data_IF_086872995237
#
_entry.id   IF_086872995237
#
_cell.length_a   1.000
_cell.length_b   1.000
_cell.length_c   1.000
_cell.angle_alpha   90.00
_cell.angle_beta   90.00
_cell.angle_gamma   90.00
#
_symmetry.space_group_name_H-M   'P 1'
#
loop_
_entity.id
_entity.type
_entity.pdbx_description
1 polymer ?
#
# COMPACT_ATOMS: atom_id res chain seq x y z
N UNK A 1 -13.15 -0.23 -3.55
CA UNK A 1 -13.28 0.88 -3.82
C UNK A 1 -14.44 1.51 -5.23
N UNK A 2 -13.96 1.45 -5.96
CA UNK A 2 -15.05 1.61 -7.38
C UNK A 2 -16.69 1.07 -7.14
N UNK A 3 -16.70 -0.30 -6.97
CA UNK A 3 -18.44 -0.69 -6.43
C UNK A 3 -18.57 0.32 -4.82
N UNK A 4 -18.38 1.23 -4.33
CA UNK A 4 -18.91 1.84 -3.49
C UNK A 4 -18.53 3.11 -3.67
N UNK A 5 -18.71 3.91 -4.94
CA UNK A 5 -18.75 4.83 -5.40
C UNK A 5 -17.79 5.87 -5.42
N UNK A 6 -16.26 5.37 -5.49
CA UNK A 6 -15.06 6.64 -5.45
C UNK A 6 -15.04 6.27 -6.85
N UNK A 7 -14.29 7.56 -7.10
CA UNK A 7 -13.55 7.58 -8.29
C UNK A 7 -12.32 7.03 -7.91
N UNK A 8 -11.46 6.33 -8.88
CA UNK A 8 -10.15 5.67 -8.75
C UNK A 8 -9.19 6.29 -9.65
N UNK A 9 -8.34 6.42 -9.28
CA UNK A 9 -6.97 6.76 -10.04
C UNK A 9 -5.58 5.29 -9.68
N UNK A 10 -5.40 4.50 -10.40
CA UNK A 10 -5.01 3.17 -10.49
C UNK A 10 -3.47 3.87 -10.85
N UNK A 11 -2.51 4.08 -10.09
CA UNK A 11 -0.85 3.65 -10.91
C UNK A 11 -0.28 2.69 -10.71
N UNK A 12 0.46 2.80 -11.73
CA UNK A 12 1.29 2.13 -12.18
C UNK A 12 2.52 2.37 -12.96
N UNK A 13 3.75 1.81 -12.87
CA UNK A 13 5.20 1.69 -13.43
C UNK A 13 5.24 1.74 -14.57
N UNK A 14 5.04 -0.10 -15.49
CA UNK A 14 5.41 -0.90 -16.99
C UNK A 14 4.46 -1.59 -17.13
N UNK A 15 3.31 -2.06 -16.69
CA UNK A 15 2.02 -2.67 -17.02
C UNK A 15 0.82 -2.23 -17.36
N UNK A 16 1.03 -1.71 -18.31
CA UNK A 16 0.07 -0.57 -18.76
C UNK A 16 -0.91 -1.60 -19.42
N UNK A 17 -1.12 -3.11 -20.07
CA UNK A 17 -2.22 -4.10 -20.08
C UNK A 17 -2.89 -4.31 -19.18
N UNK A 18 -1.90 -5.15 -18.07
CA UNK A 18 -2.36 -4.86 -16.43
C UNK A 18 -3.58 -3.87 -15.78
N UNK A 19 -2.63 -2.36 -15.97
CA UNK A 19 -3.51 -1.40 -15.66
C UNK A 19 -4.84 -0.96 -16.13
N UNK A 20 -4.87 -0.95 -17.62
CA UNK A 20 -6.00 -0.43 -18.11
C UNK A 20 -7.15 -2.06 -18.53
N UNK A 21 -6.46 -3.28 -17.85
CA UNK A 21 -7.77 -3.62 -18.07
C UNK A 21 -8.49 -4.04 -16.77
N UNK A 22 -7.93 -3.52 -15.37
CA UNK A 22 -8.32 -3.18 -14.24
C UNK A 22 -9.42 -1.61 -14.70
N UNK A 23 -8.76 -0.95 -15.29
CA UNK A 23 -10.05 0.13 -15.62
C UNK A 23 -10.76 -0.19 -16.37
N UNK A 24 -11.09 -0.76 -17.59
CA UNK A 24 -11.99 -1.63 -18.25
C UNK A 24 -13.17 -1.86 -16.93
N UNK A 25 -12.70 -2.87 -16.52
CA UNK A 25 -13.57 -3.83 -15.48
C UNK A 25 -14.23 -2.66 -14.50
N UNK A 26 -13.68 -1.32 -14.00
CA UNK A 26 -14.25 -0.62 -13.05
C UNK A 26 -15.35 0.19 -14.27
N UNK A 27 -14.70 0.62 -15.41
CA UNK A 27 -15.60 1.35 -16.42
C UNK A 27 -16.84 0.44 -16.68
N UNK A 28 -16.62 -0.92 -16.73
CA UNK A 28 -17.77 -1.93 -17.38
C UNK A 28 -18.89 -1.94 -16.24
N UNK A 29 -18.66 -1.92 -14.66
CA UNK A 29 -19.34 -1.71 -13.41
C UNK A 29 -20.23 -0.41 -13.57
N UNK A 30 -19.89 0.48 -14.41
CA UNK A 30 -20.59 1.85 -13.89
C UNK A 30 -19.72 2.96 -13.24
N UNK A 31 -18.38 2.42 -12.30
CA UNK A 31 -17.42 3.19 -11.74
C UNK A 31 -16.71 4.15 -13.06
N UNK A 32 -16.05 4.98 -12.34
CA UNK A 32 -15.52 6.17 -12.74
C UNK A 32 -13.77 5.82 -12.45
N UNK A 33 -12.95 5.82 -13.41
CA UNK A 33 -11.21 5.45 -12.98
C UNK A 33 -10.36 6.01 -14.19
N UNK A 34 -8.59 6.45 -14.35
CA UNK A 34 -7.96 6.59 -14.58
C UNK A 34 -6.76 5.97 -14.30
N UNK A 35 -6.07 5.72 -15.13
CA UNK A 35 -4.68 4.95 -14.98
C UNK A 35 -3.33 6.04 -15.33
N UNK A 36 -2.95 6.18 -14.36
CA UNK A 36 -1.54 7.08 -14.37
C UNK A 36 -0.14 6.29 -13.89
N UNK A 37 0.81 6.52 -15.58
CA UNK A 37 1.99 5.72 -15.52
C UNK A 37 2.58 7.01 -14.30
N UNK A 38 3.65 6.21 -13.71
CA UNK A 38 4.43 7.32 -12.22
C UNK A 38 5.19 6.81 -11.65
N UNK A 39 6.35 6.31 -11.35
CA UNK A 39 7.33 5.66 -10.63
C UNK A 39 6.73 6.78 -9.40
N UNK A 40 6.44 5.93 -8.39
CA UNK A 40 5.62 6.69 -6.92
C UNK A 40 7.22 6.89 -6.09
N UNK A 41 8.26 6.53 -6.32
CA UNK A 41 9.66 7.06 -6.00
C UNK A 41 10.53 8.04 -6.34
N UNK A 42 9.99 8.84 -7.17
CA UNK A 42 10.19 9.54 -7.99
C UNK A 42 9.52 11.46 -7.76
N UNK A 43 9.74 11.89 -6.74
CA UNK A 43 9.41 12.78 -6.59
C UNK A 43 8.51 13.64 -7.00
N UNK A 44 8.99 14.02 -8.58
CA UNK A 44 8.55 14.62 -9.64
C UNK A 44 7.15 14.00 -10.14
N UNK A 45 7.41 12.68 -10.36
CA UNK A 45 6.44 11.70 -10.93
C UNK A 45 5.07 11.64 -10.32
N UNK A 46 5.31 11.63 -8.23
CA UNK A 46 4.37 11.96 -7.91
C UNK A 46 3.84 13.26 -7.79
N UNK A 47 4.28 13.91 -8.34
CA UNK A 47 3.64 15.51 -8.41
C UNK A 47 2.82 15.58 -9.28
N UNK A 48 3.40 15.43 -10.63
CA UNK A 48 2.44 14.96 -11.67
C UNK A 48 0.97 14.33 -11.50
N UNK A 49 1.53 12.79 -10.74
CA UNK A 49 -0.06 11.76 -10.50
C UNK A 49 -0.77 12.46 -9.42
N UNK A 50 -0.19 13.04 -8.63
CA UNK A 50 -1.53 13.96 -7.58
C UNK A 50 -2.15 15.34 -8.56
N UNK A 51 -1.49 15.95 -9.51
CA UNK A 51 -2.06 16.67 -10.53
C UNK A 51 -3.06 16.70 -11.33
N UNK A 52 -2.84 15.08 -11.63
CA UNK A 52 -3.69 15.16 -12.70
C UNK A 52 -4.75 14.16 -12.17
N UNK A 53 -4.73 13.71 -10.77
CA UNK A 53 -5.88 13.33 -10.07
C UNK A 53 -6.36 14.57 -10.18
N UNK A 54 -5.83 15.87 -9.24
CA UNK A 54 -6.87 16.77 -9.16
C UNK A 54 -7.89 17.21 -10.50
N UNK A 55 -6.94 17.33 -11.61
CA UNK A 55 -7.46 17.54 -12.77
C UNK A 55 -9.08 16.97 -12.75
N UNK A 56 -8.30 15.78 -13.04
CA UNK A 56 -9.72 14.52 -14.10
C UNK A 56 -10.70 13.94 -12.70
N UNK A 57 -10.45 13.78 -11.59
CA UNK A 57 -11.11 13.35 -10.14
C UNK A 57 -11.62 14.15 -9.33
N UNK A 58 -10.95 15.51 -9.47
CA UNK A 58 -10.92 16.32 -8.23
C UNK A 58 -9.88 16.03 -7.03
N UNK A 59 -9.63 16.79 -5.72
CA UNK A 59 -9.23 16.82 -4.85
C UNK A 59 -8.99 15.19 -4.27
N UNK A 60 -8.16 14.32 -4.02
CA UNK A 60 -7.79 13.19 -3.49
C UNK A 60 -8.52 13.19 -1.69
N UNK A 61 -9.49 12.14 -1.52
CA UNK A 61 -9.80 12.07 -0.10
C UNK A 61 -9.72 10.61 0.76
N UNK A 62 -8.94 9.59 -0.55
CA UNK A 62 -8.19 8.62 0.14
C UNK A 62 -6.78 8.14 -0.92
N UNK A 63 -5.90 8.04 -0.30
CA UNK A 63 -4.96 7.47 -0.22
C UNK A 63 -4.59 5.70 0.02
N UNK A 64 -4.13 4.75 -1.52
CA UNK A 64 -3.90 3.70 -0.64
C UNK A 64 -2.42 3.61 -1.17
N UNK A 65 -1.59 3.47 -0.07
CA UNK A 65 -0.01 3.08 -0.51
C UNK A 65 0.44 1.71 -0.43
N UNK A 66 0.22 0.90 -2.09
CA UNK A 66 0.24 -0.49 -2.14
C UNK A 66 1.49 -0.59 -2.89
N UNK A 67 1.96 -0.08 -3.45
CA UNK A 67 3.12 0.09 -4.15
C UNK A 67 4.42 -0.28 -3.25
N UNK A 68 4.92 -1.85 -3.50
CA UNK A 68 6.15 -2.26 -3.10
C UNK A 68 6.81 -3.50 -3.98
N UNK A 69 7.83 -3.55 -3.63
CA UNK A 69 8.81 -4.88 -3.87
C UNK A 69 9.28 -5.81 -3.26
N UNK A 70 9.35 -7.42 -3.90
CA UNK A 70 10.22 -7.77 -3.05
C UNK A 70 11.15 -8.53 -4.08
N UNK A 71 12.65 -8.93 -3.32
CA UNK A 71 13.30 -9.57 -3.96
C UNK A 71 13.51 -10.75 -3.84
N UNK A 72 14.75 -11.68 -4.72
CA UNK A 72 14.37 -13.03 -4.66
C UNK A 72 15.27 -12.81 -3.01
N UNK A 73 15.02 -14.57 -2.46
CA UNK A 73 14.99 -14.94 -0.84
C UNK A 73 16.63 -14.37 -0.99
N UNK A 74 17.41 -14.23 0.24
CA UNK A 74 18.79 -14.47 0.72
C UNK A 74 19.29 -13.79 1.69
N UNK A 75 20.27 -15.09 2.72
CA UNK A 75 20.36 -14.36 3.61
C UNK A 75 21.04 -12.68 3.85
N UNK A 76 21.22 -12.53 5.24
CA UNK A 76 21.72 -10.52 5.13
C UNK A 76 23.27 -10.65 4.77
N UNK A 77 23.71 -11.35 4.76
CA UNK A 77 25.53 -11.03 3.87
C UNK A 77 25.17 -11.28 2.85
N UNK A 78 24.32 -11.59 2.25
CA UNK A 78 24.15 -11.71 0.47
C UNK A 78 23.69 -10.05 -0.01
N UNK A 79 23.20 -9.19 0.76
CA UNK A 79 22.31 -8.52 0.44
C UNK A 79 23.41 -7.24 0.16
N UNK A 80 22.80 -6.82 -1.00
CA UNK A 80 24.17 -5.34 -1.32
C UNK A 80 23.72 -4.56 -1.08
N UNK A 81 24.31 -3.29 -0.89
CA UNK A 81 24.26 -2.08 -0.02
C UNK A 81 22.90 -1.45 -1.23
N UNK A 82 23.18 -1.73 -2.94
CA UNK A 82 22.49 -1.13 -3.99
C UNK A 82 21.24 -1.92 -3.35
N UNK A 83 21.31 -3.07 -3.58
CA UNK A 83 19.61 -4.12 -3.08
C UNK A 83 19.00 -3.50 -1.93
N UNK A 84 19.55 -3.05 -0.68
CA UNK A 84 18.92 -2.69 0.43
C UNK A 84 18.84 -1.08 0.08
N UNK A 85 19.24 -0.45 -0.24
CA UNK A 85 18.84 1.26 -0.67
C UNK A 85 17.60 1.11 -1.93
N UNK A 86 17.76 -0.03 -3.02
CA UNK A 86 16.49 -0.02 -4.23
C UNK A 86 14.99 -0.46 -3.01
N UNK A 87 15.41 -1.28 -1.97
CA UNK A 87 14.03 -1.72 -1.33
C UNK A 87 13.57 -0.73 -0.38
N UNK A 88 14.27 -0.03 -0.07
CA UNK A 88 14.27 1.04 1.00
C UNK A 88 13.43 2.32 0.10
N UNK A 89 14.00 2.65 -1.38
CA UNK A 89 13.94 3.78 -1.62
C UNK A 89 12.19 3.21 -2.61
N UNK A 90 12.09 2.07 -3.03
CA UNK A 90 10.19 1.68 -3.49
C UNK A 90 9.44 1.17 -2.25
N UNK A 91 9.46 1.13 -1.44
CA UNK A 91 8.91 0.56 -0.60
C UNK A 91 8.59 1.75 0.53
N UNK A 92 9.45 2.69 1.24
CA UNK A 92 9.45 3.54 1.85
C UNK A 92 9.38 4.93 1.22
N UNK A 93 10.80 5.57 0.60
CA UNK A 93 10.55 6.64 0.02
C UNK A 93 9.04 7.01 -0.82
N UNK A 94 8.43 5.91 -1.62
CA UNK A 94 7.22 6.42 -2.39
C UNK A 94 6.27 6.21 -1.43
N UNK A 95 5.82 5.29 -0.28
CA UNK A 95 5.03 5.48 1.10
C UNK A 95 4.60 7.10 1.50
N UNK A 96 6.29 7.80 1.47
CA UNK A 96 6.84 9.13 2.34
C UNK A 96 6.25 10.16 1.24
N UNK A 97 6.38 10.03 -0.12
CA UNK A 97 6.32 10.94 -1.42
C UNK A 97 4.67 11.26 -1.49
N UNK A 98 4.04 10.29 -1.41
CA UNK A 98 2.83 9.93 -1.60
C UNK A 98 1.67 10.39 -0.59
N UNK A 99 2.35 10.12 0.60
CA UNK A 99 1.45 10.66 1.82
C UNK A 99 1.95 12.08 1.71
N UNK A 100 3.02 12.54 1.36
CA UNK A 100 3.09 14.06 1.80
C UNK A 100 2.23 15.05 0.67
N UNK A 101 2.29 14.34 -0.73
CA UNK A 101 1.21 15.10 -1.37
C UNK A 101 -0.54 14.86 -1.01
N UNK A 102 -0.57 14.00 -0.43
CA UNK A 102 -2.02 13.55 -0.09
C UNK A 102 -2.31 14.62 1.34
N UNK A 103 -0.97 14.74 2.14
CA UNK A 103 -1.61 15.70 3.27
C UNK A 103 -1.89 16.91 2.64
N UNK A 104 -1.24 17.44 1.37
CA UNK A 104 -0.94 18.92 1.25
C UNK A 104 -2.54 18.91 0.52
N UNK A 105 -3.45 17.97 0.33
CA UNK A 105 -4.54 17.81 -0.58
C UNK A 105 -6.14 17.85 0.27
N UNK A 106 -5.73 16.68 1.44
CA UNK A 106 -6.65 16.49 2.49
C UNK A 106 -7.29 17.39 3.49
N UNK A 107 -5.96 18.07 4.09
CA UNK A 107 -5.65 18.87 4.84
C UNK A 107 -6.74 20.09 5.24
N UNK A 108 -6.90 20.23 6.65
CA UNK A 108 -8.52 21.45 6.98
C UNK A 108 -7.25 22.49 6.25
N UNK A 109 -6.16 22.18 7.23
CA UNK A 109 -5.17 23.43 7.59
C UNK A 109 -5.20 23.89 5.84
N UNK A 110 -4.61 23.16 4.99
CA UNK A 110 -4.27 23.68 3.03
C UNK A 110 -6.05 23.43 2.52
N UNK A 111 -7.32 24.22 3.09
CA UNK A 111 -7.83 24.11 2.46
C UNK A 111 -9.06 22.91 2.04
N UNK A 112 -8.38 21.44 2.32
CA UNK A 112 -8.93 19.98 2.41
C UNK A 112 -10.19 19.94 3.06
N UNK A 113 -10.91 18.83 2.91
CA UNK A 113 -12.00 18.29 3.73
C UNK A 113 -11.84 16.96 4.41
N UNK A 114 -10.16 17.42 5.22
CA UNK A 114 -10.17 15.61 5.34
C UNK A 114 -10.16 14.74 4.77
N UNK A 115 -9.37 13.81 4.84
CA UNK A 115 -9.19 12.33 4.34
C UNK A 115 -9.23 11.20 5.21
N UNK A 116 -8.53 10.04 4.44
CA UNK A 116 -7.58 8.53 5.14
C UNK A 116 -6.66 8.39 3.65
N UNK A 117 -5.54 7.87 4.96
CA UNK A 117 -4.22 7.42 3.98
C UNK A 117 -4.38 5.88 4.76
N UNK A 118 -4.32 4.84 3.80
CA UNK A 118 -4.62 3.57 3.93
C UNK A 118 -2.38 2.95 3.76
N UNK A 119 -1.84 2.22 4.71
CA UNK A 119 -0.65 2.33 4.37
C UNK A 119 -0.53 0.34 4.07
N UNK A 120 0.12 -0.52 3.39
CA UNK A 120 -0.27 -1.65 3.01
C UNK A 120 1.32 -1.97 3.65
N UNK A 121 1.46 -2.25 4.80
CA UNK A 121 2.63 -2.64 5.14
C UNK A 121 2.50 -4.64 5.29
N UNK A 122 3.10 -5.65 6.32
CA UNK A 122 3.50 -6.86 6.26
C UNK A 122 3.46 -7.24 7.53
N UNK A 123 3.17 -8.40 7.71
CA UNK A 123 3.52 -8.81 8.50
C UNK A 123 4.55 -9.59 8.89
N UNK A 124 5.83 -9.47 7.74
CA UNK A 124 7.35 -9.33 7.78
C UNK A 124 7.91 -8.12 9.17
N UNK A 125 6.60 -6.99 8.97
CA UNK A 125 7.15 -5.88 9.72
C UNK A 125 7.55 -6.13 11.63
N UNK A 126 6.81 -7.63 11.59
CA UNK A 126 7.10 -7.82 13.13
C UNK A 126 7.83 -9.03 13.17
N UNK A 127 7.69 -9.97 12.30
CA UNK A 127 8.59 -11.21 12.11
C UNK A 127 10.15 -11.09 11.66
N UNK A 128 10.13 -9.72 10.94
CA UNK A 128 11.68 -9.30 10.43
C UNK A 128 12.31 -10.28 9.66
N UNK A 129 11.73 -11.64 9.22
CA UNK A 129 11.59 -12.53 8.30
C UNK A 129 13.06 -13.04 7.87
N UNK A 130 13.46 -13.44 8.87
CA UNK A 130 14.60 -13.92 8.87
C UNK A 130 15.22 -14.99 7.89
N UNK A 131 16.27 -14.97 7.05
CA UNK A 131 16.78 -15.66 6.06
C UNK A 131 15.98 -15.98 4.57
N UNK A 132 15.65 -14.65 4.78
CA UNK A 132 14.58 -14.82 3.59
C UNK A 132 14.70 -13.39 3.38
N UNK A 133 14.10 -12.39 3.83
CA UNK A 133 13.86 -11.11 3.25
C UNK A 133 13.99 -9.89 4.30
N UNK A 134 15.06 -9.92 4.63
CA UNK A 134 15.34 -8.89 6.12
C UNK A 134 15.06 -7.03 5.55
N UNK A 135 15.86 -7.17 4.12
CA UNK A 135 15.66 -5.88 3.42
C UNK A 135 14.01 -5.05 3.41
N UNK A 136 13.02 -6.26 3.33
CA UNK A 136 11.67 -6.13 3.16
C UNK A 136 10.93 -5.90 4.17
N UNK A 137 11.57 -6.78 5.08
CA UNK A 137 10.91 -6.78 6.25
C UNK A 137 11.50 -4.88 7.25
N UNK A 138 12.57 -4.35 7.27
CA UNK A 138 12.64 -3.46 7.85
C UNK A 138 12.46 -2.40 7.15
N UNK A 139 11.94 -2.46 5.34
CA UNK A 139 11.15 -1.27 4.99
C UNK A 139 9.70 -1.21 5.42
N UNK A 140 9.01 -2.67 5.54
CA UNK A 140 7.88 -2.63 6.34
C UNK A 140 7.60 -2.42 7.64
N UNK A 141 8.87 -2.00 8.80
CA UNK A 141 8.90 -1.92 10.15
C UNK A 141 9.31 -0.32 9.36
N UNK A 142 9.55 0.76 9.12
CA UNK A 142 9.57 1.68 8.45
C UNK A 142 8.49 2.29 8.09
N UNK A 143 7.65 1.69 7.40
CA UNK A 143 6.38 2.10 7.12
C UNK A 143 5.29 1.83 8.10
N UNK A 144 5.31 1.21 9.12
CA UNK A 144 4.64 0.92 10.27
C UNK A 144 5.06 2.26 10.83
N UNK A 145 6.01 2.99 10.84
CA UNK A 145 6.33 3.63 12.41
C UNK A 145 6.22 5.02 11.62
N UNK A 146 6.38 5.27 10.06
CA UNK A 146 6.02 6.31 9.07
C UNK A 146 4.19 6.60 9.48
N UNK A 147 3.29 5.70 9.19
CA UNK A 147 2.00 5.53 9.81
C UNK A 147 1.33 5.75 10.97
N UNK A 148 2.44 5.47 12.12
CA UNK A 148 2.01 6.05 13.82
C UNK A 148 2.40 7.07 13.92
N UNK A 149 3.66 8.17 13.27
CA UNK A 149 3.82 9.26 13.36
C UNK A 149 3.32 10.14 12.34
N UNK A 150 2.99 9.87 11.74
CA UNK A 150 1.63 10.64 10.52
C UNK A 150 0.66 10.60 10.90
N UNK A 151 -0.02 9.73 11.68
CA UNK A 151 -1.48 9.67 12.32
C UNK A 151 -1.23 10.79 12.80
N UNK A 152 -0.85 10.51 14.29
CA UNK A 152 -0.21 11.64 15.33
C UNK A 152 -0.54 13.43 14.84
N UNK A 153 0.52 13.56 13.49
CA UNK A 153 1.03 14.46 13.22
C UNK A 153 -0.42 15.43 12.68
N UNK A 154 -0.99 14.27 11.98
CA UNK A 154 -2.09 15.05 10.65
C UNK A 154 -3.87 14.90 11.27
N UNK A 155 -4.01 14.20 12.49
CA UNK A 155 -5.01 14.03 12.99
C UNK A 155 -6.29 14.77 13.57
N UNK A 156 -5.49 16.19 13.88
CA UNK A 156 -6.02 17.33 14.24
C UNK A 156 -6.20 18.15 13.09
N UNK A 157 -6.22 17.75 11.15
CA UNK A 157 -6.23 18.12 10.41
C UNK A 157 -7.33 17.59 9.88
N UNK A 158 -7.84 16.68 10.51
CA UNK A 158 -8.78 16.04 9.55
C UNK A 158 -8.47 14.70 8.57
N UNK A 159 -7.42 14.07 9.26
CA UNK A 159 -6.54 12.95 8.38
C UNK A 159 -6.47 12.08 9.23
N UNK A 160 -7.02 10.98 8.90
CA UNK A 160 -6.76 9.33 9.66
C UNK A 160 -5.51 8.55 8.10
N UNK A 161 -4.51 7.93 9.30
CA UNK A 161 -3.71 7.22 8.71
C UNK A 161 -3.75 5.68 9.81
N UNK A 162 -3.67 4.48 8.85
CA UNK A 162 -3.58 3.85 9.36
C UNK A 162 -2.76 2.49 8.47
N UNK A 163 -2.82 1.17 9.19
CA UNK A 163 -2.29 0.58 8.03
C UNK A 163 -2.98 -0.84 8.45
N UNK A 164 -2.46 -1.57 6.23
CA UNK A 164 -2.85 -2.85 7.22
C UNK A 164 -1.40 -3.97 7.09
N UNK A 165 -0.94 -4.55 7.65
CA UNK A 165 -0.30 -6.11 7.31
C UNK A 165 -0.81 -7.48 7.27
N UNK A 166 -0.80 -7.74 5.64
CA UNK A 166 -1.23 -8.91 5.47
C UNK A 166 0.34 -9.60 5.53
N UNK A 167 -0.16 -10.94 5.93
CA UNK A 167 0.29 -12.16 5.91
C UNK A 167 0.74 -12.72 4.31
N UNK A 168 0.52 -14.38 4.53
CA UNK A 168 0.97 -15.04 2.85
C UNK A 168 -0.62 -14.79 2.14
N UNK A 169 -0.69 -14.14 1.28
CA UNK A 169 -1.58 -14.09 0.55
C UNK A 169 -1.25 -14.49 -1.29
N UNK A 170 -2.54 -15.24 -1.63
CA UNK A 170 -2.00 -15.25 -3.24
C UNK A 170 -2.07 -14.19 -3.82
N UNK A 171 -1.00 -14.22 -4.54
CA UNK A 171 -0.69 -12.67 -5.27
C UNK A 171 0.81 -13.07 -6.10
N UNK A 172 1.15 -12.55 -7.31
CA UNK A 172 2.17 -12.92 -7.94
C UNK A 172 3.37 -12.04 -7.33
N UNK A 173 3.63 -11.38 -6.14
CA UNK A 173 4.58 -10.77 -5.19
C UNK A 173 5.68 -12.14 -5.01
N UNK A 174 5.31 -12.92 -4.66
CA UNK A 174 5.83 -14.16 -4.08
C UNK A 174 6.86 -15.03 -5.39
N UNK A 175 5.82 -14.94 -6.17
CA UNK A 175 6.77 -15.53 -7.99
C UNK A 175 7.74 -14.39 -8.32
N UNK A 176 7.42 -12.61 -8.63
CA UNK A 176 8.67 -11.64 -8.42
C UNK A 176 9.59 -11.99 -7.25
N UNK A 177 9.54 -12.24 -5.94
CA UNK A 177 10.54 -12.96 -5.12
C UNK A 177 11.33 -14.00 -5.18
N UNK A 178 11.13 -14.94 -6.03
CA UNK A 178 11.69 -16.17 -6.29
C UNK A 178 11.09 -17.53 -5.53
N UNK A 179 9.73 -17.52 -5.25
CA UNK A 179 8.63 -18.57 -4.81
C UNK A 179 7.48 -18.62 -5.05
N UNK A 180 7.27 -18.65 -6.26
CA UNK A 180 5.62 -18.98 -6.60
C UNK A 180 4.75 -19.50 -5.83
N UNK A 181 5.18 -21.04 -5.53
CA UNK A 181 4.35 -22.23 -4.66
C UNK A 181 4.41 -21.35 -3.05
N UNK A 182 5.15 -20.28 -2.46
CA UNK A 182 5.52 -19.69 -0.95
C UNK A 182 3.89 -19.94 0.01
N UNK A 183 3.00 -19.67 -0.76
CA UNK A 183 1.67 -20.00 0.32
C UNK A 183 1.63 -21.48 0.48
N UNK A 184 1.43 -21.69 -0.41
CA UNK A 184 1.18 -23.62 -0.42
C UNK A 184 2.47 -23.95 0.11
N UNK A 185 3.12 -23.79 0.32
CA UNK A 185 4.64 -23.98 1.29
C UNK A 185 4.69 -23.89 2.68
N UNK A 186 4.04 -23.07 3.28
CA UNK A 186 4.02 -22.60 4.07
C UNK A 186 2.84 -22.67 5.08
N UNK A 187 1.42 -22.63 4.63
CA UNK A 187 0.07 -22.70 4.98
C UNK A 187 -0.19 -23.53 6.09
N UNK A 188 0.78 -24.50 6.16
CA UNK A 188 0.61 -25.18 7.37
C UNK A 188 0.74 -24.60 8.83
N UNK A 189 1.56 -23.41 8.60
CA UNK A 189 1.88 -22.70 9.66
C UNK A 189 1.07 -21.27 9.94
N UNK A 190 0.12 -21.27 9.08
CA UNK A 190 -0.80 -20.37 9.41
C UNK A 190 -1.89 -20.80 10.07
N UNK A 191 -1.75 -20.33 11.64
CA UNK A 191 -3.15 -20.68 11.83
C UNK A 191 -4.82 -20.95 11.55
N UNK A 192 -4.80 -20.29 10.76
CA UNK A 192 -6.31 -20.42 9.78
C UNK A 192 -5.97 -21.77 8.50
N UNK A 193 -4.49 -22.35 8.55
CA UNK A 193 -4.26 -23.30 7.74
C UNK A 193 -4.78 -23.15 6.25
N UNK A 194 -4.37 -22.00 5.55
CA UNK A 194 -5.02 -21.30 4.57
C UNK A 194 -4.12 -19.82 4.37
N UNK A 195 -3.78 -19.92 3.07
CA UNK A 195 -3.61 -18.48 2.29
C UNK A 195 -5.12 -17.29 2.21
N UNK A 196 -4.18 -16.00 2.83
CA UNK A 196 -5.37 -14.83 2.20
C UNK A 196 -5.58 -14.76 1.12
N UNK A 197 -6.58 -14.34 0.69
CA UNK A 197 -6.82 -13.86 -0.59
C UNK A 197 -6.73 -12.07 -0.93
N UNK A 198 -6.18 -11.53 -1.92
CA UNK A 198 -6.39 -9.99 -2.08
C UNK A 198 -7.73 -8.99 -1.65
N UNK A 199 -8.89 -10.01 -2.24
CA UNK A 199 -10.21 -9.40 -1.88
C UNK A 199 -10.45 -9.49 -0.14
N UNK A 200 -9.39 -10.06 0.37
CA UNK A 200 -9.81 -10.21 2.11
C UNK A 200 -9.06 -9.21 2.69
N UNK A 201 -7.45 -8.56 2.13
CA UNK A 201 -6.98 -7.60 1.90
C UNK A 201 -7.82 -6.11 1.89
N UNK A 202 -8.35 -6.04 0.67
CA UNK A 202 -9.10 -4.81 0.00
C UNK A 202 -10.27 -4.60 0.81
N UNK A 203 -10.82 -5.57 1.24
CA UNK A 203 -11.66 -5.27 2.70
C UNK A 203 -11.45 -4.77 3.66
N UNK A 204 -10.25 -4.96 4.23
CA UNK A 204 -10.02 -4.50 5.04
C UNK A 204 -9.46 -3.01 4.77
N UNK A 205 -8.85 -3.03 4.30
CA UNK A 205 -8.15 -1.24 3.09
C UNK A 205 -9.43 -0.60 3.33
N UNK A 206 -10.39 -1.51 2.85
CA UNK A 206 -11.67 -0.60 2.17
C UNK A 206 -12.53 0.15 3.46
N UNK A 207 -12.77 -0.91 4.84
CA UNK A 207 -13.06 -0.70 5.88
C UNK A 207 -12.27 0.98 6.89
N UNK A 208 -10.72 0.51 7.01
CA UNK A 208 -9.91 1.51 7.11
C UNK A 208 -10.39 3.22 6.37
N UNK A 209 -10.58 3.09 4.65
CA UNK A 209 -11.11 4.19 4.25
C UNK A 209 -12.45 4.79 4.24
N UNK A 210 -13.45 4.25 4.99
CA UNK A 210 -14.37 4.31 5.46
C UNK A 210 -14.87 4.78 6.37
N UNK A 211 -15.75 6.01 6.76
CA UNK A 211 -16.48 6.62 7.96
C UNK A 211 -16.97 5.22 8.89
N UNK A 212 -16.87 4.03 8.66
CA UNK A 212 -17.18 3.01 9.46
C UNK A 212 -15.71 2.49 10.43
N UNK A 213 -15.06 3.07 10.24
CA UNK A 213 -13.61 3.21 10.77
C UNK A 213 -13.21 5.00 11.48
N UNK A 214 -14.33 5.40 11.54
CA UNK A 214 -13.71 6.85 11.83
C UNK A 214 -13.36 7.23 13.41
N UNK A 215 -13.27 6.20 14.36
CA UNK A 215 -12.53 6.75 15.43
C UNK A 215 -11.16 5.97 15.80
N UNK A 216 -10.22 5.62 13.96
CA UNK A 216 -9.08 4.86 14.31
C UNK A 216 -8.59 5.20 13.49
N UNK A 217 -7.29 5.94 14.25
CA UNK A 217 -5.74 6.59 13.28
C UNK A 217 -5.00 5.83 14.13
N UNK A 218 -3.98 5.95 13.44
CA UNK A 218 -2.55 5.05 14.06
C UNK A 218 -2.80 3.45 14.63
N UNK A 219 -3.43 2.99 13.76
CA UNK A 219 -3.80 1.49 13.84
C UNK A 219 -3.61 0.61 13.20
N UNK A 220 -3.31 -0.54 13.57
CA UNK A 220 -3.05 -2.04 12.44
C UNK A 220 -3.92 -2.67 12.35
N UNK A 221 -4.62 -2.98 10.92
CA UNK A 221 -5.15 -4.48 10.71
C UNK A 221 -4.50 -5.64 10.43
N UNK A 222 -3.77 -6.53 12.00
CA UNK A 222 -3.35 -7.77 11.08
C UNK A 222 -4.00 -8.67 10.26
N UNK A 223 -4.26 -8.93 9.14
CA UNK A 223 -4.19 -9.75 8.26
C UNK A 223 -4.12 -10.92 8.00
N UNK A 224 -3.41 -11.45 8.56
CA UNK A 224 -2.24 -12.67 8.39
C UNK A 224 -2.69 -14.06 8.92
N UNK A 225 -3.92 -14.43 9.12
CA UNK A 225 -4.54 -15.84 9.16
C UNK A 225 -4.34 -16.13 10.91
N UNK A 226 -3.79 -15.45 11.92
CA UNK A 226 -3.19 -15.77 13.37
C UNK A 226 -1.58 -15.60 13.33
N UNK A 227 -0.36 -15.20 12.42
CA UNK A 227 0.79 -15.19 11.97
C UNK A 227 0.98 -13.75 12.89
#
# INVERSE_FOLDING_TARGET
MAKHGYSVCINYISNDEAAENVKNQILESGGRCIVVKADVSSAKDVIRLFETVDVELGRASVLVNNAAILMTQCRLEEISAERFSEVLRRNVLSCFLCSKEAVKRMSIKYGGAGGTIVNVSSAAAKSGSPNEYIDYAASKGAVDTLTRGLAVEVAAEGIRVNAVRPGLIYTEMHAAGGEPDRVERLKSRIPLQRGGQASEIAEAILWLATDKSSFVTGGFIDAAGGL
#
